data_IF_364297883300
#
_entry.id   IF_364297883300
#
_cell.length_a   1.000
_cell.length_b   1.000
_cell.length_c   1.000
_cell.angle_alpha   90.00
_cell.angle_beta   90.00
_cell.angle_gamma   90.00
#
_symmetry.space_group_name_H-M   'P 1'
#
loop_
_entity.id
_entity.type
_entity.pdbx_description
1 polymer ?
#
# COMPACT_ATOMS: atom_id res chain seq x y z
N UNK A 1 -0.38 17.68 13.09
CA UNK A 1 -1.35 17.08 12.22
C UNK A 1 -0.96 15.61 11.84
N UNK A 2 -1.82 14.63 12.06
CA UNK A 2 -1.27 13.25 12.11
C UNK A 2 -1.11 12.62 10.67
N UNK A 3 -0.01 11.54 11.25
CA UNK A 3 0.45 11.02 9.85
C UNK A 3 -0.43 9.71 9.48
N UNK A 4 -0.53 9.28 8.42
CA UNK A 4 -1.76 8.32 7.88
C UNK A 4 -0.81 7.48 6.58
N UNK A 5 -0.77 6.27 6.87
CA UNK A 5 -0.26 5.40 6.54
C UNK A 5 -1.32 4.17 5.56
N UNK A 6 -1.21 3.67 4.55
CA UNK A 6 -1.82 3.21 4.01
C UNK A 6 -1.51 1.78 3.17
N UNK A 7 -1.59 0.40 4.00
CA UNK A 7 -1.27 -0.41 3.59
C UNK A 7 -2.11 -1.76 2.60
N UNK A 8 -1.54 -1.53 1.62
CA UNK A 8 -2.40 -2.68 0.67
C UNK A 8 -1.95 -4.45 0.94
N UNK A 9 -3.29 -5.25 1.42
CA UNK A 9 -3.23 -6.58 1.95
C UNK A 9 -3.70 -6.97 1.30
N UNK A 10 -3.49 -8.44 1.53
CA UNK A 10 -4.29 -9.41 0.38
C UNK A 10 -4.28 -10.53 1.99
N UNK A 11 -5.51 -11.25 1.70
CA UNK A 11 -5.58 -12.52 2.68
C UNK A 11 -5.31 -13.75 2.40
N UNK A 12 -4.29 -14.31 3.08
CA UNK A 12 -4.10 -15.99 2.70
C UNK A 12 -4.30 -16.68 4.52
N UNK A 13 -5.19 -17.72 4.22
CA UNK A 13 -6.29 -18.21 4.94
C UNK A 13 -6.61 -17.42 6.20
N UNK A 14 -5.50 -16.88 7.15
CA UNK A 14 -5.42 -16.31 8.28
C UNK A 14 -4.78 -15.40 8.50
N UNK A 15 -4.06 -15.55 7.70
CA UNK A 15 -3.34 -14.39 7.64
C UNK A 15 -3.33 -13.29 6.86
N UNK A 16 -2.86 -12.10 6.89
CA UNK A 16 -2.67 -10.91 6.18
C UNK A 16 -1.33 -10.06 5.79
N UNK A 17 -1.02 -10.42 4.61
CA UNK A 17 0.06 -9.71 4.42
C UNK A 17 0.11 -8.59 3.45
N UNK A 18 1.15 -7.82 3.76
CA UNK A 18 1.74 -7.10 2.52
C UNK A 18 1.09 -7.27 1.05
N UNK A 19 0.13 -7.00 0.27
CA UNK A 19 -0.14 -7.54 -1.06
C UNK A 19 1.14 -7.94 -2.06
N UNK A 20 1.51 -8.81 -2.69
CA UNK A 20 2.26 -9.10 -3.85
C UNK A 20 2.16 -8.27 -5.04
N UNK A 21 1.24 -7.82 -5.33
CA UNK A 21 0.69 -7.07 -6.54
C UNK A 21 -0.44 -6.28 -6.00
N UNK A 22 -0.28 -4.50 -6.10
CA UNK A 22 -0.94 -3.47 -5.80
C UNK A 22 -2.44 -3.83 -6.28
N UNK A 23 -2.18 -3.90 -7.75
CA UNK A 23 -3.32 -3.86 -8.41
C UNK A 23 -4.67 -4.75 -7.68
N UNK A 24 -4.13 -6.27 -6.96
CA UNK A 24 -4.65 -6.99 -7.24
C UNK A 24 -5.01 -7.33 -5.30
N UNK A 25 -4.85 -6.30 -4.41
CA UNK A 25 -4.76 -6.22 -3.10
C UNK A 25 -6.51 -6.50 -2.64
N UNK A 26 -6.70 -7.21 -1.11
CA UNK A 26 -8.10 -7.37 -1.00
C UNK A 26 -8.63 -5.97 -0.41
N UNK A 27 -7.22 -5.42 0.27
CA UNK A 27 -8.28 -4.11 1.36
C UNK A 27 -6.80 -3.59 1.39
N UNK A 28 -6.97 -1.87 1.94
CA UNK A 28 -5.90 -1.20 2.47
C UNK A 28 -6.70 -1.17 3.41
N UNK A 29 -5.71 -0.86 4.47
CA UNK A 29 -5.84 -1.09 6.17
C UNK A 29 -4.91 0.70 6.22
N UNK A 30 -5.48 1.51 7.03
CA UNK A 30 -5.02 3.02 6.82
C UNK A 30 -4.73 3.29 8.39
N UNK A 31 -3.55 3.31 8.82
CA UNK A 31 -2.97 3.44 10.50
C UNK A 31 -3.07 5.12 10.46
N UNK A 32 -3.31 5.40 11.29
CA UNK A 32 -3.03 7.01 11.54
C UNK A 32 -2.07 7.02 13.08
N UNK A 33 -1.10 7.84 12.82
CA UNK A 33 -0.35 8.20 14.13
C UNK A 33 -0.28 9.51 14.60
N UNK A 34 -0.01 9.82 15.74
CA UNK A 34 -0.04 11.24 16.14
C UNK A 34 1.23 11.79 15.84
N UNK A 35 1.24 12.83 16.80
CA UNK A 35 2.53 13.69 16.38
C UNK A 35 4.13 12.63 17.56
N UNK A 36 3.41 12.07 18.29
CA UNK A 36 4.73 11.06 19.08
C UNK A 36 4.64 9.69 18.17
N UNK A 37 3.64 9.66 16.83
CA UNK A 37 4.20 8.32 16.49
C UNK A 37 3.54 7.44 17.37
N UNK A 38 2.29 7.37 17.87
CA UNK A 38 1.82 6.57 18.49
C UNK A 38 0.35 6.16 17.57
N UNK A 39 0.26 5.09 17.73
CA UNK A 39 -1.35 4.72 16.40
C UNK A 39 -2.17 4.99 17.52
N UNK A 40 -2.95 5.98 16.66
CA UNK A 40 -4.40 6.23 17.53
C UNK A 40 -5.44 5.78 16.71
N UNK A 41 -5.47 4.87 15.33
CA UNK A 41 -6.75 4.56 14.48
C UNK A 41 -6.21 3.58 13.70
N UNK A 42 -7.12 2.88 13.38
CA UNK A 42 -6.82 1.84 12.02
C UNK A 42 -8.30 1.94 11.50
N UNK A 43 -8.35 2.27 10.23
CA UNK A 43 -9.39 1.53 9.36
C UNK A 43 -9.18 0.62 8.22
N UNK A 44 -9.83 -0.52 8.18
CA UNK A 44 -10.10 -1.01 6.57
C UNK A 44 -10.80 -0.55 5.39
N UNK A 45 -10.48 -0.29 4.44
CA UNK A 45 -11.45 -0.24 3.09
C UNK A 45 -11.21 -0.96 2.44
N UNK A 46 -12.21 -2.03 1.67
CA UNK A 46 -11.81 -2.94 0.89
C UNK A 46 -11.90 -2.64 -0.36
N UNK A 47 -10.88 -3.45 -1.52
CA UNK A 47 -10.24 -2.46 -2.44
C UNK A 47 -11.38 -3.15 -3.46
N UNK A 48 -12.28 -1.98 -4.81
CA UNK A 48 -13.20 -2.31 -5.23
C UNK A 48 -13.28 -2.64 -6.56
N UNK A 49 -11.92 -2.74 -7.05
CA UNK A 49 -11.03 -3.45 -8.24
C UNK A 49 -10.95 -4.56 -8.03
N UNK A 50 -10.78 -5.69 -6.60
CA UNK A 50 -9.96 -6.52 -6.78
C UNK A 50 -10.83 -7.60 -7.37
N UNK A 51 -9.59 -8.29 -8.37
CA UNK A 51 -9.87 -9.12 -9.48
C UNK A 51 -10.37 -8.62 -10.51
N UNK A 52 -9.95 -7.44 -10.73
CA UNK A 52 -10.47 -7.00 -12.48
C UNK A 52 -9.01 -6.68 -12.88
N UNK A 53 -8.99 -7.05 -14.08
CA UNK A 53 -7.44 -6.43 -14.47
C UNK A 53 -7.56 -4.91 -15.00
N UNK A 54 -8.28 -4.38 -15.57
CA UNK A 54 -8.71 -3.29 -15.74
C UNK A 54 -9.10 -2.25 -14.88
N UNK A 55 -8.68 -1.27 -15.00
CA UNK A 55 -8.82 -0.42 -13.68
C UNK A 55 -7.91 -0.11 -12.59
N UNK A 56 -6.42 -1.09 -12.46
CA UNK A 56 -6.01 -0.70 -11.73
C UNK A 56 -5.02 0.70 -11.67
N UNK A 57 -5.03 1.46 -12.65
CA UNK A 57 -4.68 2.63 -12.91
C UNK A 57 -5.34 3.49 -12.44
N UNK A 58 -6.58 3.21 -11.41
CA UNK A 58 -7.68 3.96 -11.24
C UNK A 58 -7.02 3.92 -9.63
N UNK A 59 -6.51 2.93 -9.01
CA UNK A 59 -6.49 2.61 -7.47
C UNK A 59 -5.67 3.64 -6.97
N UNK A 60 -4.57 4.42 -7.75
CA UNK A 60 -3.75 5.57 -6.72
C UNK A 60 -4.78 6.89 -6.58
N UNK A 61 -5.80 6.68 -7.12
CA UNK A 61 -6.68 8.15 -7.20
C UNK A 61 -8.08 7.57 -6.24
N UNK A 62 -7.92 6.03 -5.82
CA UNK A 62 -9.13 6.08 -4.74
C UNK A 62 -8.17 5.54 -3.51
N UNK A 63 -7.00 5.64 -3.32
CA UNK A 63 -6.19 5.55 -2.38
C UNK A 63 -6.41 6.80 -1.70
N UNK A 64 -5.54 7.90 -2.66
CA UNK A 64 -5.51 9.10 -2.16
C UNK A 64 -7.06 9.55 -1.72
N UNK A 65 -8.13 9.83 -1.99
CA UNK A 65 -9.10 9.89 -1.00
C UNK A 65 -8.93 9.76 0.90
N UNK A 66 -7.91 8.49 0.73
CA UNK A 66 -7.77 8.31 2.34
C UNK A 66 -6.90 9.14 2.77
N UNK A 67 -6.34 10.27 2.54
CA UNK A 67 -5.43 11.11 2.74
C UNK A 67 -4.01 10.85 3.41
N UNK A 68 -3.34 9.74 2.62
CA UNK A 68 -2.46 9.26 3.25
C UNK A 68 -1.21 9.67 3.11
N UNK A 69 0.05 9.86 4.08
CA UNK A 69 1.09 10.24 3.72
C UNK A 69 1.80 9.08 2.82
N UNK A 70 1.78 8.05 3.21
CA UNK A 70 2.63 6.50 2.00
C UNK A 70 2.00 5.61 2.48
N UNK A 71 2.32 4.63 1.23
CA UNK A 71 1.52 3.48 1.01
C UNK A 71 2.42 2.26 0.56
N UNK A 72 2.38 1.26 1.92
CA UNK A 72 3.34 0.20 1.83
C UNK A 72 2.35 -0.66 0.43
N UNK A 73 3.25 -1.44 -0.35
CA UNK A 73 2.05 -2.23 -1.00
C UNK A 73 3.64 -3.19 -1.58
N UNK A 74 2.98 -4.02 -2.53
CA UNK A 74 4.13 -5.11 -3.31
C UNK A 74 3.83 -4.45 -4.81
N UNK A 75 4.24 -5.40 -5.55
CA UNK A 75 4.51 -5.15 -7.02
C UNK A 75 3.78 -4.02 -7.79
N UNK A 76 4.35 -3.07 -8.01
CA UNK A 76 3.58 -1.57 -8.47
C UNK A 76 4.51 -0.95 -9.66
N UNK A 77 3.70 -0.82 -10.84
CA UNK A 77 4.03 -0.80 -12.03
C UNK A 77 4.26 1.22 -11.96
N UNK A 78 5.57 1.45 -12.91
CA UNK A 78 5.59 2.79 -13.08
C UNK A 78 4.65 3.71 -12.86
N UNK A 79 3.50 3.49 -13.75
CA UNK A 79 2.26 4.33 -14.02
C UNK A 79 1.95 4.64 -12.26
N UNK A 80 1.35 3.41 -11.64
CA UNK A 80 0.99 3.63 -9.81
C UNK A 80 1.69 4.31 -9.62
N UNK A 81 3.49 4.33 -9.29
CA UNK A 81 4.19 4.81 -8.89
C UNK A 81 4.06 6.47 -8.93
N UNK A 82 4.39 6.67 -10.40
CA UNK A 82 4.03 7.83 -10.29
C UNK A 82 2.98 8.85 -10.40
N UNK A 83 2.13 7.89 -10.28
CA UNK A 83 0.63 8.63 -10.20
C UNK A 83 0.68 9.28 -8.17
N UNK A 84 1.22 7.85 -7.50
CA UNK A 84 1.35 8.32 -6.04
C UNK A 84 2.14 9.32 -5.99
N UNK A 85 3.08 9.32 -6.51
CA UNK A 85 4.17 10.43 -6.26
C UNK A 85 3.59 12.22 -6.99
N UNK A 86 3.26 12.43 -7.72
CA UNK A 86 1.83 12.82 -8.47
C UNK A 86 1.09 13.44 -6.84
N UNK A 87 0.46 12.70 -6.55
CA UNK A 87 -0.45 12.86 -4.86
C UNK A 87 0.50 13.44 -3.74
N UNK A 88 1.99 13.11 -4.05
CA UNK A 88 2.51 12.92 -2.99
C UNK A 88 2.55 12.33 -2.05
N UNK A 89 2.14 11.27 -2.40
CA UNK A 89 2.18 10.02 -1.77
C UNK A 89 3.55 9.35 -2.08
N UNK A 90 4.26 8.58 -0.64
CA UNK A 90 5.50 8.15 -0.51
C UNK A 90 5.57 6.58 -0.97
N UNK A 91 5.92 6.21 -2.04
CA UNK A 91 5.64 4.60 -1.82
C UNK A 91 6.58 3.38 -1.10
N UNK A 92 6.63 2.38 -1.02
CA UNK A 92 7.62 1.49 -0.14
C UNK A 92 6.90 0.14 -0.51
N UNK A 93 7.80 -0.53 -0.78
CA UNK A 93 7.66 -1.39 -1.65
C UNK A 93 7.79 -2.53 -0.50
N UNK A 94 7.24 -3.37 0.09
CA UNK A 94 7.02 -4.64 1.37
C UNK A 94 6.80 -6.01 0.87
N UNK A 95 6.67 -6.63 -0.18
CA UNK A 95 6.04 -7.37 -0.57
C UNK A 95 6.02 -8.10 -0.05
N UNK A 96 4.67 -9.79 0.72
CA UNK A 96 4.95 -11.04 1.13
C UNK A 96 4.98 -10.44 2.64
N UNK A 97 5.17 -9.59 3.51
CA UNK A 97 5.67 -9.20 4.95
C UNK A 97 4.25 -9.61 5.25
N UNK A 98 4.04 -9.94 6.76
CA UNK A 98 2.66 -10.18 7.59
C UNK A 98 2.49 -8.44 7.46
N UNK A 99 1.31 -8.24 8.09
CA UNK A 99 0.76 -7.20 7.77
C UNK A 99 1.68 -6.49 8.79
N UNK A 100 1.42 -7.06 10.27
CA UNK A 100 1.60 -6.68 11.60
C UNK A 100 3.35 -5.93 11.62
N UNK A 101 4.18 -6.91 10.52
CA UNK A 101 5.84 -6.96 10.53
C UNK A 101 5.68 -5.56 9.70
N UNK A 102 5.23 -5.82 8.77
CA UNK A 102 5.46 -4.44 7.52
C UNK A 102 5.24 -2.85 8.33
N UNK A 103 4.27 -3.14 9.24
CA UNK A 103 3.94 -2.02 10.04
C UNK A 103 4.81 -1.74 10.93
N UNK A 104 4.89 -2.88 12.03
CA UNK A 104 6.44 -2.61 13.03
C UNK A 104 7.23 -1.88 12.40
N UNK A 105 7.93 -2.70 11.15
CA UNK A 105 9.22 -2.03 10.42
C UNK A 105 8.75 -0.90 9.83
N UNK A 106 7.98 -0.47 9.31
CA UNK A 106 7.62 0.93 9.46
C UNK A 106 7.74 2.08 10.30
N UNK A 107 7.07 1.80 11.75
CA UNK A 107 7.43 2.61 12.88
C UNK A 107 8.70 2.63 13.46
N UNK A 108 9.79 1.81 12.43
CA UNK A 108 10.68 1.69 13.50
C UNK A 108 11.72 2.13 12.42
N UNK A 109 11.19 2.36 11.41
CA UNK A 109 11.92 3.37 10.36
C UNK A 109 13.36 2.33 9.40
N UNK A 110 12.27 1.06 9.61
CA UNK A 110 13.22 0.18 8.41
C UNK A 110 12.77 0.19 7.18
N UNK A 111 11.87 0.50 6.74
CA UNK A 111 11.30 0.29 5.82
C UNK A 111 11.54 1.71 4.96
N UNK A 112 11.90 1.70 3.58
CA UNK A 112 12.13 2.97 2.72
C UNK A 112 12.26 2.63 1.34
N UNK A 113 11.89 3.07 0.59
CA UNK A 113 12.12 3.01 -1.56
C UNK A 113 11.02 1.89 -1.63
N UNK A 114 11.39 2.05 -2.92
CA UNK A 114 10.15 1.00 -3.76
C UNK A 114 11.18 0.17 -4.57
N UNK A 115 10.38 -0.80 -5.48
CA UNK A 115 11.11 -1.57 -6.29
C UNK A 115 9.75 -1.31 -7.77
N UNK A 116 10.11 -0.80 -9.03
CA UNK A 116 8.57 -0.60 -9.77
C UNK A 116 9.07 -2.21 -10.25
N UNK A 117 7.81 -2.79 -10.58
CA UNK A 117 7.62 -3.92 -11.63
C UNK A 117 8.26 -4.29 -12.56
N UNK A 118 9.81 -4.44 -12.91
CA UNK A 118 10.53 -4.82 -14.19
C UNK A 118 10.40 -5.53 -15.07
N UNK A 119 9.30 -6.58 -14.50
CA UNK A 119 9.31 -7.70 -15.36
C UNK A 119 8.63 -7.02 -16.39
N UNK A 120 9.16 -8.23 -17.79
CA UNK A 120 8.63 -7.48 -18.69
C UNK A 120 7.85 -8.55 -19.19
N UNK A 121 7.29 -9.51 -18.48
CA UNK A 121 6.64 -10.21 -19.05
C UNK A 121 4.96 -9.90 -19.14
N UNK A 122 4.75 -9.29 -19.52
CA UNK A 122 3.32 -8.55 -19.12
C UNK A 122 2.62 -8.62 -18.35
N UNK A 123 3.20 -8.09 -17.19
CA UNK A 123 2.61 -8.36 -16.11
C UNK A 123 1.58 -7.47 -15.59
N UNK A 124 0.53 -7.15 -14.43
CA UNK A 124 0.08 -6.36 -14.39
C UNK A 124 0.51 -6.16 -13.26
N UNK A 125 1.42 -5.64 -13.23
CA UNK A 125 2.50 -5.29 -11.83
C UNK A 125 1.87 -3.65 -11.34
#
# INVERSE_FOLDING_TARGET
MNYRLAIAVEEEGSEERVAEHFGRCSKFIVCEFDEQKSLVKTETYFNPLAGQHEGTCQLPGYVKQFNVNTIIAGGMGQKAVANFHSFNIEVITAPGLLYEDALNKFMLGSLSGYEVCTENHNHNC
#
